data_IF_190917968159
#
_entry.id   IF_190917968159
#
_cell.length_a   1.000
_cell.length_b   1.000
_cell.length_c   1.000
_cell.angle_alpha   90.00
_cell.angle_beta   90.00
_cell.angle_gamma   90.00
#
_symmetry.space_group_name_H-M   'P 1'
#
loop_
_entity.id
_entity.type
_entity.pdbx_description
1 polymer ?
#
# COMPACT_ATOMS: atom_id res chain seq x y z
N UNK A 1 -9.29 3.94 -12.48
CA UNK A 1 -10.37 3.54 -11.47
C UNK A 1 -11.50 4.63 -11.38
N UNK A 2 -12.83 3.97 -11.41
CA UNK A 2 -13.98 5.11 -10.78
C UNK A 2 -14.07 4.79 -9.29
N UNK A 3 -14.48 6.20 -9.08
CA UNK A 3 -14.47 6.55 -7.55
C UNK A 3 -15.45 5.16 -6.54
N UNK A 4 -16.50 4.68 -7.20
CA UNK A 4 -16.91 3.53 -6.70
C UNK A 4 -15.85 2.65 -6.29
N UNK A 5 -15.22 1.90 -7.33
CA UNK A 5 -13.51 1.24 -7.56
C UNK A 5 -13.27 1.77 -6.28
N UNK A 6 -12.66 3.08 -6.45
CA UNK A 6 -11.57 3.11 -5.38
C UNK A 6 -11.97 2.92 -3.73
N UNK A 7 -13.49 3.36 -3.62
CA UNK A 7 -13.49 2.93 -2.10
C UNK A 7 -13.77 1.43 -1.76
N UNK A 8 -13.70 0.49 -3.16
CA UNK A 8 -14.18 -1.08 -3.10
C UNK A 8 -12.82 -1.67 -2.63
N UNK A 9 -13.01 -2.58 -1.44
CA UNK A 9 -11.97 -2.94 -1.14
C UNK A 9 -11.02 -3.88 -2.42
N UNK A 10 -10.23 -3.90 -2.54
CA UNK A 10 -9.61 -4.98 -3.64
C UNK A 10 -9.28 -6.50 -3.48
N UNK A 11 -9.02 -7.33 -4.47
CA UNK A 11 -9.29 -8.66 -3.58
C UNK A 11 -7.84 -8.84 -2.64
N UNK A 12 -8.19 -9.93 -1.55
CA UNK A 12 -7.24 -10.03 0.00
C UNK A 12 -5.84 -10.16 -0.53
N UNK A 13 -5.53 -10.84 -1.57
CA UNK A 13 -4.32 -11.16 -1.78
C UNK A 13 -3.32 -9.75 -2.72
N UNK A 14 -4.55 -9.05 -2.90
CA UNK A 14 -3.85 -7.70 -3.57
C UNK A 14 -3.40 -6.25 -2.02
N UNK A 15 -4.19 -6.69 -1.36
CA UNK A 15 -4.13 -6.07 -0.04
C UNK A 15 -2.76 -6.62 0.85
N UNK A 16 -2.73 -7.76 0.88
CA UNK A 16 -1.67 -8.91 1.46
C UNK A 16 -0.36 -8.07 1.12
N UNK A 17 -0.72 -8.45 -0.29
CA UNK A 17 1.01 -8.16 -0.88
C UNK A 17 1.01 -6.50 -0.76
N UNK A 18 0.32 -5.63 -0.86
CA UNK A 18 0.50 -4.23 -0.53
C UNK A 18 1.27 -4.22 0.98
N UNK A 19 0.53 -4.55 1.68
CA UNK A 19 0.77 -4.45 3.14
C UNK A 19 1.83 -4.84 3.50
N UNK A 20 2.54 -6.08 3.31
CA UNK A 20 3.85 -7.18 3.46
C UNK A 20 4.79 -6.32 2.16
N UNK A 21 4.89 -5.92 1.17
CA UNK A 21 5.70 -4.84 0.53
C UNK A 21 5.73 -3.38 1.14
N UNK A 22 5.05 -2.73 2.26
CA UNK A 22 4.98 -1.57 2.41
C UNK A 22 5.49 -1.98 4.33
N UNK A 23 5.58 -3.08 4.92
CA UNK A 23 6.23 -3.28 5.89
C UNK A 23 7.88 -3.20 5.79
N UNK A 24 7.71 -3.71 4.57
CA UNK A 24 9.23 -4.59 4.35
C UNK A 24 9.93 -2.41 3.74
N UNK A 25 9.35 -1.90 3.20
CA UNK A 25 9.96 -0.44 2.35
C UNK A 25 10.15 0.23 4.00
N UNK A 26 8.81 0.39 4.85
CA UNK A 26 9.05 1.02 6.13
C UNK A 26 10.26 0.27 7.35
N UNK A 27 10.29 -0.92 7.56
CA UNK A 27 11.27 -1.52 8.32
C UNK A 27 12.89 -1.22 7.42
N UNK A 28 13.34 -0.80 6.61
CA UNK A 28 14.42 -0.22 6.12
C UNK A 28 14.89 1.45 6.70
N UNK A 29 13.64 1.80 7.06
CA UNK A 29 14.04 3.40 7.36
C UNK A 29 14.60 3.23 9.01
N UNK A 30 15.43 4.72 9.50
CA UNK A 30 15.56 4.64 11.01
C UNK A 30 14.11 5.15 11.78
N UNK A 31 14.37 4.87 13.61
CA UNK A 31 13.50 5.43 13.94
C UNK A 31 13.27 7.06 14.31
N UNK A 32 12.04 7.91 14.48
CA UNK A 32 10.84 7.20 14.90
C UNK A 32 10.35 6.52 13.81
N UNK A 33 10.37 6.87 12.11
CA UNK A 33 10.06 6.48 10.95
C UNK A 33 8.97 5.21 10.80
N UNK A 34 10.38 4.34 10.89
CA UNK A 34 10.09 2.82 11.14
C UNK A 34 8.84 2.72 11.72
N UNK A 35 9.09 2.53 13.23
CA UNK A 35 7.97 2.13 14.21
C UNK A 35 6.31 3.35 14.16
N UNK A 36 6.59 4.60 13.87
CA UNK A 36 5.36 5.27 13.57
C UNK A 36 4.47 5.00 12.08
N UNK A 37 5.49 4.22 11.25
CA UNK A 37 4.51 3.54 10.02
C UNK A 37 4.15 2.17 9.80
N UNK A 38 4.72 1.49 10.47
CA UNK A 38 4.81 0.08 10.99
C UNK A 38 3.37 0.18 11.84
N UNK A 39 2.92 0.70 13.11
CA UNK A 39 2.27 1.26 13.73
C UNK A 39 0.82 1.27 12.96
N UNK A 40 1.12 1.85 12.36
CA UNK A 40 -0.09 2.47 11.42
C UNK A 40 -0.67 1.04 10.53
N UNK A 41 0.01 0.72 10.23
CA UNK A 41 -0.44 -0.61 8.99
C UNK A 41 -0.88 -1.85 10.08
N UNK A 42 -0.24 -2.09 10.85
CA UNK A 42 -0.45 -3.33 11.30
C UNK A 42 -1.73 -3.63 11.72
N UNK A 43 -1.97 -3.05 12.30
CA UNK A 43 -3.92 -3.31 12.65
C UNK A 43 -4.71 -3.19 11.38
N UNK A 44 -3.98 -2.64 10.33
CA UNK A 44 -5.36 -2.10 9.00
C UNK A 44 -5.97 -3.54 8.47
N UNK A 45 -6.91 -3.54 8.20
CA UNK A 45 -8.14 -4.89 7.82
C UNK A 45 -8.03 -4.49 6.24
N UNK A 46 -8.24 -5.17 5.47
CA UNK A 46 -9.07 -4.61 3.96
C UNK A 46 -10.37 -4.67 3.83
N UNK A 47 -10.54 -3.22 4.24
CA UNK A 47 -11.82 -2.81 4.08
C UNK A 47 -11.86 -1.24 3.57
N UNK A 48 -12.89 -1.20 1.89
CA UNK A 48 -13.12 0.13 1.81
C UNK A 48 -11.83 0.18 0.69
N UNK A 49 -10.74 1.92 1.04
CA UNK A 49 -9.89 2.44 1.02
C UNK A 49 -8.72 1.72 1.29
N UNK A 50 -8.53 1.34 2.42
CA UNK A 50 -7.83 1.18 3.39
C UNK A 50 -6.34 0.47 2.80
N UNK A 51 -6.40 -0.10 1.41
CA UNK A 51 -4.93 -0.53 0.34
C UNK A 51 -4.73 0.75 -0.03
N UNK A 52 -5.67 1.69 -0.14
CA UNK A 52 -5.15 2.90 -1.15
C UNK A 52 -4.40 3.96 -0.39
N UNK A 53 -4.82 3.67 1.35
CA UNK A 53 -4.32 4.62 2.80
C UNK A 53 -2.86 4.42 2.78
N UNK A 54 -2.79 2.91 2.49
CA UNK A 54 -1.18 2.29 3.27
C UNK A 54 -0.26 2.33 1.82
N UNK A 55 -0.75 2.84 0.69
CA UNK A 55 0.02 3.48 -0.68
C UNK A 55 -0.07 4.50 -0.73
N UNK A 56 -0.91 5.67 -0.26
CA UNK A 56 -0.94 7.05 -0.03
C UNK A 56 -0.01 7.63 0.89
N UNK A 57 0.60 6.82 1.88
CA UNK A 57 1.77 6.77 3.12
C UNK A 57 2.88 7.41 2.07
N UNK A 58 3.02 6.70 1.15
CA UNK A 58 4.26 7.22 0.35
C UNK A 58 4.13 8.43 -0.53
N UNK A 59 5.98 8.48 -0.20
CA UNK A 59 6.29 9.48 -1.31
C UNK A 59 6.50 8.87 -2.69
N UNK A 60 7.02 9.56 -3.75
CA UNK A 60 6.76 9.00 -5.11
C UNK A 60 8.41 8.03 -5.40
N UNK A 61 9.15 8.05 -4.60
CA UNK A 61 10.44 7.21 -4.48
C UNK A 61 10.09 5.93 -4.07
N UNK A 62 9.22 5.76 -2.76
CA UNK A 62 8.49 4.63 -2.40
C UNK A 62 7.78 4.08 -3.03
N UNK A 63 6.58 4.70 -3.31
CA UNK A 63 5.75 4.08 -3.89
C UNK A 63 6.26 3.64 -5.35
N UNK A 64 7.29 4.44 -6.04
CA UNK A 64 7.78 3.34 -7.39
C UNK A 64 8.44 1.69 -6.66
N UNK A 65 9.18 1.81 -5.61
CA UNK A 65 9.44 0.96 -4.61
C UNK A 65 8.68 -0.04 -4.49
N UNK A 66 7.59 0.16 -4.45
CA UNK A 66 6.31 -0.47 -4.03
C UNK A 66 5.83 -1.09 -5.32
N UNK A 67 5.64 -0.49 -6.07
CA UNK A 67 5.42 -1.15 -7.96
C UNK A 67 5.86 -2.07 -8.38
N UNK A 68 7.70 -1.28 -8.15
CA UNK A 68 8.44 -2.66 -8.52
C UNK A 68 8.81 -4.06 -7.85
N UNK A 69 8.13 -3.98 -7.00
CA UNK A 69 8.30 -5.19 -5.81
C UNK A 69 6.93 -6.18 -5.53
N UNK A 70 6.31 -5.85 -6.22
CA UNK A 70 4.81 -6.11 -6.49
C UNK A 70 4.06 -6.87 -7.48
N UNK A 71 3.61 -7.80 -7.41
CA UNK A 71 2.87 -8.92 -8.69
C UNK A 71 2.49 -7.49 -9.86
N UNK A 72 3.02 -7.80 -11.57
CA UNK A 72 2.38 -7.26 -12.33
C UNK A 72 0.59 -6.33 -11.63
N UNK A 73 -0.51 -7.55 -11.69
CA UNK A 73 -1.38 -7.40 -11.09
C UNK A 73 -1.62 -6.29 -10.04
N UNK A 74 -1.24 -6.08 -8.73
CA UNK A 74 -1.23 -5.49 -7.69
C UNK A 74 -0.35 -4.31 -8.47
N UNK A 75 0.53 -3.79 -8.99
CA UNK A 75 1.05 -2.81 -9.88
C UNK A 75 -0.08 -2.07 -10.47
N UNK A 76 -0.70 -2.33 -11.21
CA UNK A 76 -1.69 -1.79 -12.45
C UNK A 76 -2.74 -1.63 -11.76
N UNK A 77 -3.42 -2.12 -10.36
CA UNK A 77 -4.14 -1.23 -9.39
C UNK A 77 -3.68 -0.28 -8.39
N UNK A 78 -2.37 -0.35 -8.21
CA UNK A 78 -1.17 0.90 -7.58
C UNK A 78 -1.84 2.12 -8.71
N UNK A 79 -1.35 1.93 -9.67
CA UNK A 79 -1.24 3.23 -10.50
C UNK A 79 -2.67 3.28 -10.74
N UNK A 80 -3.50 2.60 -11.46
CA UNK A 80 -4.78 3.47 -11.48
C UNK A 80 -6.05 3.72 -10.14
N UNK A 81 -5.13 3.80 -8.83
CA UNK A 81 -5.58 3.91 -7.93
C UNK A 81 -5.01 5.17 -7.39
N UNK A 82 -3.86 6.00 -8.67
CA UNK A 82 -2.72 7.02 -8.24
C UNK A 82 -3.30 8.09 -9.48
N UNK A 83 -4.40 7.84 -9.95
CA UNK A 83 -4.67 8.72 -11.48
C UNK A 83 -6.16 9.15 -11.11
#
# INVERSE_FOLDING_TARGET
>A
MTIEQYYTAPPQEVFDEIKREAEKIWSSYEEPYRSEKLDRIKDTKNVSDNAWYIVAMFDYQNRAKLIANVSKKTAHMIIDAST
#
